data_IF_498019055394
#
_entry.id   IF_498019055394
#
_cell.length_a   1.000
_cell.length_b   1.000
_cell.length_c   1.000
_cell.angle_alpha   90.00
_cell.angle_beta   90.00
_cell.angle_gamma   90.00
#
_symmetry.space_group_name_H-M   'P 1'
#
loop_
_entity.id
_entity.type
_entity.pdbx_description
1 polymer ?
#
# COMPACT_ATOMS: atom_id res chain seq x y z
N UNK A 1 10.80 -2.17 0.07
CA UNK A 1 9.66 -2.69 0.71
C UNK A 1 8.59 -1.36 0.81
N UNK A 2 7.81 -1.28 1.27
CA UNK A 2 6.35 -0.27 1.38
C UNK A 2 5.65 -0.54 2.05
N UNK A 3 5.32 0.11 3.80
CA UNK A 3 4.39 0.15 3.82
C UNK A 3 3.66 1.15 4.21
N UNK A 4 2.43 1.14 3.63
CA UNK A 4 1.25 2.79 3.92
C UNK A 4 0.51 2.14 4.66
N UNK A 5 0.09 3.05 5.84
CA UNK A 5 -0.07 3.13 6.91
C UNK A 5 -1.47 4.24 7.47
N UNK A 6 -2.07 3.69 8.05
CA UNK A 6 -3.32 5.23 8.60
C UNK A 6 -4.16 5.61 7.27
N UNK A 7 -4.27 5.30 6.24
CA UNK A 7 -4.87 5.48 4.59
C UNK A 7 -6.47 5.22 5.24
N UNK A 8 -7.27 6.06 4.25
CA UNK A 8 -8.90 5.15 3.90
C UNK A 8 -9.39 5.05 2.39
N UNK A 9 -9.85 4.08 2.62
CA UNK A 9 -10.21 3.75 1.33
C UNK A 9 -11.53 4.54 0.92
N UNK A 10 -12.00 4.01 -0.82
CA UNK A 10 -13.09 5.07 -1.14
C UNK A 10 -14.37 4.83 -0.54
N UNK A 11 -14.81 3.81 0.10
CA UNK A 11 -15.89 4.34 1.26
C UNK A 11 -15.82 4.69 2.78
N UNK A 12 -14.56 5.07 2.85
CA UNK A 12 -14.32 5.72 4.35
C UNK A 12 -13.90 4.79 5.19
N UNK A 13 -13.51 3.74 4.82
CA UNK A 13 -12.98 2.52 5.78
C UNK A 13 -11.08 2.97 6.15
N UNK A 14 -11.00 2.85 7.39
CA UNK A 14 -9.25 2.41 7.41
C UNK A 14 -8.48 1.81 6.32
N UNK A 15 -7.70 1.38 5.93
CA UNK A 15 -6.60 0.68 5.00
C UNK A 15 -5.12 1.09 5.02
N UNK A 16 -4.42 -0.22 4.97
CA UNK A 16 -3.15 -0.12 5.35
C UNK A 16 -2.67 -1.06 4.47
N UNK A 17 -1.35 -0.86 3.98
CA UNK A 17 -1.26 -2.13 2.65
C UNK A 17 0.13 -2.44 2.34
N UNK A 18 0.75 -3.45 2.38
CA UNK A 18 2.45 -4.06 2.54
C UNK A 18 2.53 -4.16 1.24
N UNK A 19 3.65 -3.94 0.20
CA UNK A 19 3.87 -3.77 -1.00
C UNK A 19 5.23 -4.08 -0.76
N UNK A 20 5.58 -5.19 -1.89
CA UNK A 20 6.90 -5.99 -1.60
C UNK A 20 7.21 -5.71 -3.45
N UNK A 21 8.35 -5.92 -4.20
CA UNK A 21 8.55 -5.71 -5.41
C UNK A 21 6.98 -5.30 -6.15
N UNK A 22 6.91 -4.29 -5.73
CA UNK A 22 6.02 -3.05 -7.03
C UNK A 22 4.39 -3.64 -7.35
N UNK A 23 4.33 -4.66 -6.23
CA UNK A 23 3.03 -5.78 -5.84
C UNK A 23 2.47 -5.51 -4.50
N UNK A 24 1.37 -5.29 -4.30
CA UNK A 24 0.75 -5.28 -3.13
C UNK A 24 0.83 -6.71 -2.66
N UNK A 25 1.18 -6.92 -1.35
CA UNK A 25 1.29 -8.37 -0.83
C UNK A 25 0.43 -8.53 0.25
N UNK A 26 0.43 -7.26 0.49
CA UNK A 26 -1.22 -7.93 2.05
C UNK A 26 -2.24 -6.62 1.78
N UNK A 27 -3.40 -6.54 2.36
CA UNK A 27 -4.44 -5.52 2.70
C UNK A 27 -5.04 -5.77 4.15
N UNK A 28 -5.16 -4.38 4.68
CA UNK A 28 -5.74 -5.11 6.09
C UNK A 28 -6.38 -3.54 6.02
N UNK A 29 -7.27 -3.44 7.22
CA UNK A 29 -7.77 -2.49 8.01
C UNK A 29 -6.70 -1.97 9.16
N UNK A 30 -6.19 -2.91 9.59
CA UNK A 30 -5.11 -2.52 10.67
C UNK A 30 -4.00 -3.86 10.98
N UNK A 31 -2.53 -3.88 10.10
CA UNK A 31 -1.86 -4.94 10.21
C UNK A 31 -1.00 -4.93 11.49
N UNK A 32 -0.94 -5.85 11.67
CA UNK A 32 0.02 -5.53 13.23
C UNK A 32 1.07 -5.80 13.07
N UNK A 33 1.59 -5.26 14.24
CA UNK A 33 3.04 -5.31 14.04
C UNK A 33 4.10 -6.16 14.00
N UNK A 34 3.79 -7.77 14.53
CA UNK A 34 4.10 -8.66 13.87
C UNK A 34 4.04 -8.94 12.77
N UNK A 35 3.30 -8.47 12.20
CA UNK A 35 3.14 -9.20 10.69
C UNK A 35 4.01 -7.94 9.75
N UNK A 36 4.39 -6.80 10.26
CA UNK A 36 5.40 -6.01 9.90
C UNK A 36 6.67 -6.61 10.04
N UNK A 37 7.39 -7.27 11.50
CA UNK A 37 8.31 -7.72 11.71
C UNK A 37 8.49 -9.07 11.07
N UNK A 38 7.55 -9.80 10.72
CA UNK A 38 7.80 -11.24 10.15
C UNK A 38 7.71 -10.92 8.33
N UNK A 39 7.10 -9.85 7.98
CA UNK A 39 7.73 -9.28 6.44
C UNK A 39 9.14 -8.76 6.02
N UNK A 40 9.27 -8.64 7.14
CA UNK A 40 10.39 -7.49 7.46
C UNK A 40 11.95 -8.93 7.39
N UNK A 41 11.50 -9.63 8.31
CA UNK A 41 12.18 -10.94 8.57
C UNK A 41 12.72 -11.93 7.16
N UNK A 42 11.08 -11.82 6.16
CA UNK A 42 11.51 -12.67 5.45
C UNK A 42 11.95 -12.18 4.05
N UNK A 43 12.09 -10.93 3.96
CA UNK A 43 12.73 -9.80 3.38
C UNK A 43 13.82 -9.13 3.99
N UNK A 44 14.75 -9.83 4.52
CA UNK A 44 15.61 -9.07 5.27
C UNK A 44 17.01 -8.25 4.49
N UNK A 45 16.89 -8.62 3.38
CA UNK A 45 17.69 -8.04 2.50
C UNK A 45 17.49 -6.43 1.46
N UNK A 46 16.12 -6.35 2.09
CA UNK A 46 15.79 -5.05 1.82
C UNK A 46 15.00 -4.32 3.26
N UNK A 47 15.27 -2.68 2.45
CA UNK A 47 14.35 -1.74 3.23
C UNK A 47 12.83 -1.50 3.27
N UNK A 48 12.30 -1.66 4.75
CA UNK A 48 11.00 -0.79 4.57
C UNK A 48 10.96 0.31 4.56
N UNK A 49 10.47 1.13 3.79
CA UNK A 49 9.55 2.48 3.74
C UNK A 49 9.09 2.59 4.59
N UNK A 50 8.20 3.29 5.66
CA UNK A 50 6.40 3.58 5.67
C UNK A 50 6.34 5.10 5.58
N UNK A 51 5.10 5.09 4.92
CA UNK A 51 4.21 6.13 4.60
C UNK A 51 3.09 6.01 5.36
N UNK A 52 3.01 7.25 6.16
CA UNK A 52 1.62 7.95 6.56
C UNK A 52 1.15 8.22 5.79
N UNK A 53 -0.20 8.12 6.03
CA UNK A 53 -1.15 8.42 4.79
C UNK A 53 -2.97 8.71 5.60
N UNK A 54 -2.44 9.66 7.21
CA UNK A 54 -3.92 10.14 7.80
C UNK A 54 -4.33 10.57 6.69
N UNK A 55 -5.68 11.09 7.02
CA UNK A 55 -6.04 12.05 6.27
C UNK A 55 -5.99 12.29 4.39
N UNK A 56 -5.35 10.77 3.82
CA UNK A 56 -5.42 10.64 2.70
C UNK A 56 -6.46 9.73 2.34
N UNK A 57 -7.10 9.85 1.00
CA UNK A 57 -7.36 8.80 0.00
C UNK A 57 -6.86 7.24 -0.34
N UNK A 58 -6.89 6.11 -0.45
CA UNK A 58 -6.22 5.17 -1.31
C UNK A 58 -7.50 4.74 -1.96
N UNK A 59 -7.26 4.79 -3.20
CA UNK A 59 -8.06 4.37 -4.55
C UNK A 59 -7.29 3.40 -5.25
N UNK A 60 -7.56 2.21 -6.11
CA UNK A 60 -7.24 1.84 -7.30
C UNK A 60 -6.75 3.03 -8.54
N UNK A 61 -5.58 2.77 -8.93
CA UNK A 61 -5.29 3.76 -10.02
C UNK A 61 -6.61 3.71 -11.27
N UNK A 62 -6.82 4.79 -12.08
CA UNK A 62 -8.21 4.80 -12.65
C UNK A 62 -7.18 4.43 -13.96
N UNK A 63 -8.39 3.72 -14.54
CA UNK A 63 -7.75 3.01 -16.27
C UNK A 63 -8.75 3.80 -17.10
N UNK A 64 -7.59 4.60 -17.97
CA UNK A 64 -8.45 5.03 -19.38
C UNK A 64 -8.44 4.17 -20.47
N UNK A 65 -9.34 3.65 -20.90
CA UNK A 65 -9.58 2.38 -22.07
C UNK A 65 -9.31 3.67 -23.45
N UNK A 66 -9.53 4.85 -23.51
CA UNK A 66 -9.73 5.33 -24.43
C UNK A 66 -8.85 7.05 -24.98
N UNK A 67 -7.68 6.72 -24.76
CA UNK A 67 -7.07 8.06 -24.91
C UNK A 67 -6.26 8.16 -26.50
N UNK A 68 -6.72 9.25 -27.26
CA UNK A 68 -5.82 9.57 -28.20
C UNK A 68 -4.33 10.18 -27.72
N UNK A 69 -3.30 9.24 -27.76
CA UNK A 69 -1.84 9.60 -27.47
C UNK A 69 -1.76 10.21 -28.57
N UNK A 70 -1.03 12.14 -28.40
CA UNK A 70 -0.35 12.46 -29.17
C UNK A 70 0.75 12.34 -29.10
N UNK A 71 2.02 12.67 -30.33
CA UNK A 71 3.47 12.81 -30.13
C UNK A 71 3.83 14.14 -29.80
#
# INVERSE_FOLDING_TARGET
MLFLKNGVDVFGKQIELLILDDKIFKVGEKILESEIEEFKKENSDKNLKIIDLNGKLVMPGVIDIHTHMRE
#
